data_IF_807228833808
#
_entry.id   IF_807228833808
#
_cell.length_a   1.000
_cell.length_b   1.000
_cell.length_c   1.000
_cell.angle_alpha   90.00
_cell.angle_beta   90.00
_cell.angle_gamma   90.00
#
_symmetry.space_group_name_H-M   'P 1'
#
loop_
_entity.id
_entity.type
_entity.pdbx_description
1 polymer ?
#
# COMPACT_ATOMS: atom_id res chain seq x y z
N UNK A 1 -53.96 21.97 33.63
CA UNK A 1 -53.18 20.98 32.57
C UNK A 1 -52.07 21.84 31.75
N UNK A 2 -52.75 23.26 30.77
CA UNK A 2 -51.94 23.69 30.28
C UNK A 2 -51.64 24.81 30.77
N UNK A 3 -51.42 25.42 32.19
CA UNK A 3 -50.29 26.15 32.64
C UNK A 3 -48.88 25.25 33.16
N UNK A 4 -49.06 24.41 33.02
CA UNK A 4 -47.82 23.08 33.74
C UNK A 4 -47.31 23.06 32.21
N UNK A 5 -47.67 23.00 31.24
CA UNK A 5 -47.00 22.81 29.84
C UNK A 5 -46.51 24.46 29.50
N UNK A 6 -46.52 25.29 30.22
CA UNK A 6 -45.75 26.57 29.92
C UNK A 6 -45.10 26.40 30.48
N UNK A 7 -45.15 25.82 31.89
CA UNK A 7 -43.80 25.95 33.05
C UNK A 7 -42.72 25.21 32.22
N UNK A 8 -43.18 23.84 32.08
CA UNK A 8 -42.23 22.82 31.30
C UNK A 8 -41.73 23.83 29.77
N UNK A 9 -42.39 24.82 28.81
CA UNK A 9 -41.82 25.16 28.25
C UNK A 9 -40.58 26.05 28.47
N UNK A 10 -41.21 26.88 29.41
CA UNK A 10 -40.04 27.94 29.67
C UNK A 10 -38.65 27.60 30.27
N UNK A 11 -38.97 26.59 30.94
CA UNK A 11 -37.44 25.78 31.46
C UNK A 11 -36.68 25.12 30.36
N UNK A 12 -37.66 24.47 30.04
CA UNK A 12 -36.67 23.66 28.52
C UNK A 12 -36.24 24.58 27.59
N UNK A 13 -36.77 26.15 27.53
CA UNK A 13 -36.49 27.27 26.71
C UNK A 13 -34.64 27.74 27.59
N UNK A 14 -35.09 28.32 28.84
CA UNK A 14 -33.86 28.31 29.82
C UNK A 14 -32.95 27.39 29.69
N UNK A 15 -32.88 26.52 29.56
CA UNK A 15 -31.78 25.42 29.75
C UNK A 15 -31.23 25.41 28.65
N UNK A 16 -32.13 24.96 27.22
CA UNK A 16 -31.18 25.53 25.83
C UNK A 16 -30.54 26.39 25.71
N UNK A 17 -30.87 27.56 26.36
CA UNK A 17 -30.31 29.29 26.34
C UNK A 17 -29.11 28.78 27.22
N UNK A 18 -28.85 28.41 28.81
CA UNK A 18 -27.81 28.42 29.40
C UNK A 18 -26.75 27.01 28.53
N UNK A 19 -27.48 26.06 27.95
CA UNK A 19 -26.44 25.02 27.05
C UNK A 19 -25.59 25.59 26.07
N UNK A 20 -26.48 26.80 25.51
CA UNK A 20 -25.81 27.45 24.63
C UNK A 20 -24.77 28.44 24.63
N UNK A 21 -24.62 29.18 26.28
CA UNK A 21 -23.63 30.08 26.74
C UNK A 21 -22.85 29.18 27.30
N UNK A 22 -22.84 28.10 27.61
CA UNK A 22 -21.90 27.22 28.19
C UNK A 22 -21.36 25.68 26.73
N UNK A 23 -20.90 26.20 26.26
CA UNK A 23 -20.24 24.78 24.80
C UNK A 23 -18.92 24.24 26.16
N UNK A 24 -19.76 22.95 25.80
CA UNK A 24 -19.21 21.68 26.78
C UNK A 24 -17.49 21.70 25.89
N UNK A 25 -16.84 22.03 27.21
CA UNK A 25 -15.19 21.99 26.56
C UNK A 25 -14.89 21.10 26.01
N UNK A 26 -14.20 20.94 24.85
CA UNK A 26 -13.92 19.94 24.40
C UNK A 26 -12.46 19.52 25.48
N UNK A 27 -12.15 18.46 25.64
CA UNK A 27 -11.24 17.67 26.39
C UNK A 27 -9.58 18.58 25.55
N UNK A 28 -9.30 19.11 25.94
CA UNK A 28 -8.17 19.92 25.65
C UNK A 28 -6.89 18.42 25.57
N UNK A 29 -6.61 17.62 24.24
CA UNK A 29 -5.10 16.90 24.25
C UNK A 29 -4.09 17.93 24.94
N UNK A 30 -3.38 18.10 25.68
CA UNK A 30 -2.44 18.33 26.33
C UNK A 30 -1.36 17.35 25.68
N UNK A 31 -0.30 18.04 25.08
CA UNK A 31 0.86 17.40 24.46
C UNK A 31 1.41 17.59 25.53
N UNK A 32 1.40 16.10 26.10
CA UNK A 32 2.23 16.39 27.56
C UNK A 32 3.35 16.78 27.35
N UNK A 33 3.97 17.33 28.21
CA UNK A 33 5.30 18.00 28.78
C UNK A 33 5.89 16.37 29.21
N UNK A 34 6.45 16.15 27.80
CA UNK A 34 7.22 14.39 28.00
C UNK A 34 9.02 14.90 28.22
N UNK A 35 9.06 16.00 28.47
CA UNK A 35 10.58 15.82 28.41
C UNK A 35 11.44 15.60 29.56
N UNK A 36 11.05 14.82 30.12
CA UNK A 36 11.53 14.00 31.10
C UNK A 36 11.50 12.92 31.98
N UNK A 37 10.17 12.23 31.72
CA UNK A 37 9.50 11.66 32.19
C UNK A 37 9.61 10.18 31.18
N UNK A 38 9.51 10.52 29.91
CA UNK A 38 9.29 9.39 28.84
C UNK A 38 10.74 9.15 28.50
N UNK A 39 11.91 9.34 28.82
CA UNK A 39 13.03 9.14 27.89
C UNK A 39 13.86 7.39 28.97
N UNK A 40 13.36 7.78 30.29
CA UNK A 40 13.31 6.83 30.92
C UNK A 40 12.78 5.58 31.10
N UNK A 41 11.20 5.88 31.13
CA UNK A 41 10.48 4.54 30.45
C UNK A 41 10.36 4.16 29.14
N UNK A 42 10.96 5.04 27.85
CA UNK A 42 11.19 4.19 26.78
C UNK A 42 12.36 3.52 27.06
N UNK A 43 13.27 3.43 27.20
CA UNK A 43 14.40 3.54 27.67
C UNK A 43 14.31 2.08 28.51
N UNK A 44 13.47 1.99 29.44
CA UNK A 44 13.13 0.49 29.98
C UNK A 44 12.55 -0.38 28.92
N UNK A 45 11.56 0.22 28.12
CA UNK A 45 10.70 -0.14 27.25
C UNK A 45 11.62 -0.78 26.15
N UNK A 46 12.13 -0.36 25.51
CA UNK A 46 13.28 -0.86 24.61
C UNK A 46 14.45 -1.64 25.17
N UNK A 47 14.89 -2.13 26.32
CA UNK A 47 15.39 -3.14 26.93
C UNK A 47 14.51 -4.16 27.18
N UNK A 48 13.21 -4.01 27.24
CA UNK A 48 12.40 -5.16 27.35
C UNK A 48 12.20 -6.07 26.21
N UNK A 49 12.43 -5.19 24.99
CA UNK A 49 11.85 -5.44 23.61
C UNK A 49 13.01 -6.43 23.28
N UNK A 50 14.20 -6.05 23.34
CA UNK A 50 15.24 -7.05 22.99
C UNK A 50 15.30 -8.52 23.81
N UNK A 51 14.32 -8.72 24.68
CA UNK A 51 14.05 -9.52 25.09
C UNK A 51 13.03 -10.55 24.65
N UNK A 52 12.56 -10.11 23.73
CA UNK A 52 11.48 -10.55 22.89
C UNK A 52 11.61 -11.38 21.68
N UNK A 53 11.78 -12.79 22.07
CA UNK A 53 12.28 -13.41 20.69
C UNK A 53 11.10 -13.13 19.46
N UNK A 54 12.10 -13.06 18.59
CA UNK A 54 11.31 -12.68 17.29
C UNK A 54 11.04 -11.24 16.46
N UNK A 55 11.69 -10.38 17.47
CA UNK A 55 11.94 -8.91 16.90
C UNK A 55 13.27 -9.17 16.43
N UNK A 56 13.85 -8.06 15.44
CA UNK A 56 15.19 -7.97 15.17
C UNK A 56 16.22 -6.88 16.40
N UNK A 57 17.19 -6.96 16.72
CA UNK A 57 17.83 -6.04 17.15
C UNK A 57 17.60 -4.58 16.77
N UNK A 58 17.28 -3.62 17.66
CA UNK A 58 17.54 -2.05 17.12
C UNK A 58 18.66 -1.61 16.36
N UNK A 59 19.52 -1.96 15.95
CA UNK A 59 20.73 -1.98 15.28
C UNK A 59 20.07 -2.63 13.85
N UNK A 60 19.20 -2.99 13.27
CA UNK A 60 18.53 -3.63 12.15
C UNK A 60 17.80 -2.69 11.61
N UNK A 61 17.49 -1.16 12.82
CA UNK A 61 16.28 -0.20 12.32
C UNK A 61 17.65 1.10 11.97
N UNK A 62 18.37 1.44 12.30
CA UNK A 62 18.74 2.50 11.74
C UNK A 62 19.02 2.81 9.98
N UNK A 63 19.10 1.34 9.01
CA UNK A 63 18.74 2.05 7.57
C UNK A 63 17.25 2.74 7.18
N UNK A 64 16.59 2.52 8.22
CA UNK A 64 15.10 3.44 8.16
C UNK A 64 15.02 4.54 8.06
N UNK A 65 15.90 5.06 9.11
CA UNK A 65 16.28 6.16 9.42
C UNK A 65 17.30 7.23 8.55
N UNK A 66 18.33 6.55 7.49
CA UNK A 66 18.83 6.93 6.87
C UNK A 66 17.91 7.40 5.35
N UNK A 67 16.95 6.40 4.92
CA UNK A 67 16.09 6.25 4.19
C UNK A 67 14.64 6.45 4.08
N UNK A 68 14.15 7.69 4.89
CA UNK A 68 12.85 8.02 4.64
C UNK A 68 12.01 7.81 3.89
N UNK A 69 11.01 7.20 4.14
CA UNK A 69 9.97 6.42 3.11
C UNK A 69 9.19 7.55 2.93
N UNK A 70 9.51 9.00 3.43
CA UNK A 70 8.94 10.26 3.37
C UNK A 70 9.37 11.09 2.98
N UNK A 71 9.64 11.85 1.58
CA UNK A 71 10.76 12.84 1.42
C UNK A 71 9.45 14.07 1.49
N UNK A 72 10.09 15.32 2.48
CA UNK A 72 8.84 16.66 2.69
C UNK A 72 8.50 16.98 0.97
N UNK A 73 9.56 16.93 -0.46
CA UNK A 73 9.64 16.90 -1.82
C UNK A 73 8.43 15.76 -2.54
N UNK A 74 7.91 15.10 -1.81
CA UNK A 74 7.19 14.14 -2.69
C UNK A 74 6.17 14.78 -3.07
N UNK A 75 5.94 14.99 -4.54
CA UNK A 75 4.29 15.82 -5.07
C UNK A 75 4.12 14.28 -5.69
N UNK A 76 2.70 14.57 -5.60
CA UNK A 76 1.67 13.86 -6.54
C UNK A 76 1.94 13.79 -8.13
N UNK A 77 1.46 12.63 -8.50
CA UNK A 77 2.27 12.70 -10.02
C UNK A 77 1.37 13.75 -10.57
N UNK A 78 1.36 14.43 -11.70
CA UNK A 78 0.37 15.66 -12.37
C UNK A 78 -0.54 15.14 -13.24
N UNK A 79 -2.00 15.90 -12.82
CA UNK A 79 -3.01 15.35 -13.08
C UNK A 79 -3.19 14.71 -14.64
N UNK A 80 -3.64 14.00 -14.59
CA UNK A 80 -3.85 12.85 -16.09
C UNK A 80 -4.75 14.04 -17.20
N UNK A 81 -4.05 14.21 -17.70
CA UNK A 81 -5.06 15.42 -18.75
C UNK A 81 -5.68 14.33 -19.89
N UNK A 82 -6.81 13.76 -19.78
CA UNK A 82 -7.20 13.18 -20.45
C UNK A 82 -7.14 13.53 -22.34
N UNK A 83 -6.49 12.76 -23.49
CA UNK A 83 -5.97 13.27 -24.63
C UNK A 83 -7.50 13.53 -26.01
N UNK A 84 -7.46 14.61 -26.46
CA UNK A 84 -8.72 14.92 -26.97
C UNK A 84 -9.02 13.69 -27.53
N UNK A 85 -10.97 13.03 -27.65
CA UNK A 85 -11.30 12.07 -28.28
C UNK A 85 -10.52 12.13 -29.77
N UNK A 86 -9.50 11.19 -30.14
CA UNK A 86 -9.69 10.49 -31.80
C UNK A 86 -10.60 9.85 -32.21
N UNK A 87 -11.13 11.13 -33.37
CA UNK A 87 -11.79 10.16 -34.72
C UNK A 87 -11.46 8.76 -34.00
N UNK A 88 -12.96 7.76 -33.76
CA UNK A 88 -13.43 6.34 -33.37
C UNK A 88 -13.03 5.71 -35.15
N UNK A 89 -11.55 4.63 -35.01
CA UNK A 89 -11.61 3.75 -36.38
C UNK A 89 -12.63 3.00 -36.52
N UNK A 90 -12.75 2.88 -38.26
CA UNK A 90 -14.10 2.32 -38.55
C UNK A 90 -13.87 0.82 -38.46
N UNK A 91 -15.31 0.53 -37.76
CA UNK A 91 -15.38 -0.69 -37.33
C UNK A 91 -15.01 -1.88 -37.97
N UNK A 92 -14.34 -2.58 -37.54
CA UNK A 92 -13.91 -3.74 -38.73
C UNK A 92 -15.10 -4.99 -38.50
N UNK A 93 -15.29 -5.82 -39.43
CA UNK A 93 -15.84 -7.02 -39.20
C UNK A 93 -15.90 -7.80 -38.23
N UNK A 94 -16.58 -8.52 -37.53
CA UNK A 94 -15.95 -9.73 -36.03
C UNK A 94 -15.37 -10.37 -36.82
N UNK A 95 -13.83 -10.50 -36.41
CA UNK A 95 -13.02 -11.67 -36.37
C UNK A 95 -13.63 -12.75 -35.59
N UNK A 96 -13.46 -13.87 -36.46
CA UNK A 96 -13.98 -14.80 -35.00
C UNK A 96 -13.00 -14.49 -34.12
N UNK A 97 -13.01 -14.45 -32.93
CA UNK A 97 -12.52 -14.25 -31.78
C UNK A 97 -12.04 -15.64 -31.24
N UNK A 98 -11.05 -16.15 -31.36
CA UNK A 98 -10.65 -17.33 -30.51
C UNK A 98 -10.61 -17.32 -29.28
N UNK A 99 -10.36 -18.38 -28.53
CA UNK A 99 -9.84 -18.56 -27.02
C UNK A 99 -9.66 -17.18 -26.39
N UNK A 100 -10.61 -16.89 -25.55
CA UNK A 100 -10.45 -15.44 -24.68
C UNK A 100 -8.38 -15.56 -24.43
N UNK A 101 -7.86 -14.78 -24.24
CA UNK A 101 -6.21 -14.57 -24.10
C UNK A 101 -6.14 -14.14 -22.72
N UNK A 102 -7.06 -14.11 -21.51
CA UNK A 102 -7.10 -13.54 -20.51
C UNK A 102 -6.74 -14.63 -19.62
N UNK A 103 -6.62 -13.57 -17.91
CA UNK A 103 -6.21 -14.72 -16.85
C UNK A 103 -6.86 -13.76 -16.33
N UNK A 104 -7.96 -15.08 -14.98
CA UNK A 104 -8.45 -14.44 -14.06
C UNK A 104 -7.35 -14.56 -12.73
N UNK A 105 -7.42 -13.41 -12.24
CA UNK A 105 -6.29 -13.35 -10.89
C UNK A 105 -7.02 -13.21 -9.74
N UNK A 106 -8.06 -12.73 -9.46
CA UNK A 106 -9.10 -12.62 -8.43
C UNK A 106 -10.80 -12.22 -8.68
N UNK A 107 -11.35 -12.76 -8.04
CA UNK A 107 -12.55 -12.30 -7.58
C UNK A 107 -12.72 -11.38 -6.36
N UNK A 108 -14.13 -10.45 -6.60
CA UNK A 108 -13.65 -9.51 -5.43
C UNK A 108 -15.25 -9.71 -4.97
N UNK A 109 -16.23 -10.10 -4.04
CA UNK A 109 -17.41 -9.99 -4.14
C UNK A 109 -17.58 -9.16 -2.48
N UNK A 110 -18.39 -8.08 -2.42
CA UNK A 110 -18.92 -6.92 -1.77
C UNK A 110 -20.07 -6.66 -1.45
N UNK A 111 -20.65 -8.14 -0.68
CA UNK A 111 -22.70 -7.91 -0.94
C UNK A 111 -23.13 -8.55 -2.25
N UNK A 112 -23.62 -7.77 -2.85
CA UNK A 112 -24.47 -7.71 -4.25
C UNK A 112 -23.57 -7.41 -5.00
N UNK A 113 -22.50 -6.60 -5.11
CA UNK A 113 -21.33 -6.08 -5.51
C UNK A 113 -20.17 -7.44 -6.20
N UNK A 114 -20.36 -7.58 -7.72
CA UNK A 114 -19.02 -8.45 -8.01
C UNK A 114 -18.05 -7.80 -8.73
N UNK A 115 -17.11 -8.11 -8.53
CA UNK A 115 -15.91 -7.88 -9.64
C UNK A 115 -14.64 -8.76 -9.92
N UNK A 116 -14.37 -9.11 -11.67
CA UNK A 116 -13.11 -9.88 -11.69
C UNK A 116 -11.80 -8.67 -11.61
N UNK A 117 -10.83 -9.31 -11.34
CA UNK A 117 -9.41 -8.77 -11.91
C UNK A 117 -8.73 -9.52 -13.10
N UNK A 118 -9.08 -9.20 -13.85
CA UNK A 118 -8.43 -10.12 -15.03
C UNK A 118 -6.72 -9.10 -15.46
N UNK A 119 -5.95 -10.27 -16.12
CA UNK A 119 -4.80 -9.72 -16.70
C UNK A 119 -4.60 -10.59 -17.83
N UNK A 120 -3.95 -9.45 -19.53
CA UNK A 120 -4.13 -10.05 -20.44
C UNK A 120 -4.69 -9.39 -21.37
N UNK A 121 -4.59 -10.00 -22.26
CA UNK A 121 -5.18 -9.79 -23.86
C UNK A 121 -4.50 -8.53 -23.92
N UNK A 122 -4.84 -7.02 -24.79
CA UNK A 122 -4.56 -5.83 -25.61
C UNK A 122 -3.75 -5.26 -24.20
N UNK A 123 -4.08 -5.32 -22.97
CA UNK A 123 -2.92 -5.11 -21.85
C UNK A 123 -2.60 -5.91 -21.03
N UNK A 124 -1.35 -5.65 -20.57
CA UNK A 124 -0.40 -6.38 -19.93
C UNK A 124 -0.38 -6.08 -18.33
N UNK A 125 -1.36 -5.26 -18.11
CA UNK A 125 -1.80 -4.66 -16.57
C UNK A 125 -3.11 -5.49 -16.10
N UNK A 126 -3.00 -5.14 -14.91
CA UNK A 126 -4.52 -6.02 -14.29
C UNK A 126 -5.58 -5.29 -14.41
N UNK A 127 -6.55 -5.24 -14.69
CA UNK A 127 -7.91 -4.73 -14.82
C UNK A 127 -9.23 -5.25 -14.15
N UNK A 128 -9.78 -4.05 -13.68
CA UNK A 128 -11.22 -4.35 -13.03
C UNK A 128 -12.11 -4.93 -13.99
N UNK A 129 -12.81 -5.51 -13.76
CA UNK A 129 -14.20 -5.37 -14.62
C UNK A 129 -15.55 -6.39 -14.06
N UNK A 130 -16.76 -5.92 -14.68
CA UNK A 130 -18.00 -6.12 -14.05
C UNK A 130 -18.73 -7.13 -14.86
N UNK A 131 -20.20 -7.84 -15.01
CA UNK A 131 -20.69 -8.42 -15.40
C UNK A 131 -21.34 -7.09 -16.38
N UNK A 132 -21.60 -7.26 -17.44
CA UNK A 132 -22.02 -6.86 -18.85
C UNK A 132 -21.38 -6.08 -19.70
N UNK A 133 -19.72 -6.19 -18.96
CA UNK A 133 -18.63 -4.89 -20.00
C UNK A 133 -17.80 -6.08 -20.60
N UNK A 134 -17.27 -5.48 -22.02
CA UNK A 134 -16.57 -6.29 -22.96
C UNK A 134 -15.36 -6.04 -22.70
N UNK A 135 -14.51 -7.49 -23.41
CA UNK A 135 -13.33 -7.62 -23.04
C UNK A 135 -12.65 -8.59 -24.39
N UNK A 136 -11.65 -7.84 -24.95
CA UNK A 136 -10.73 -8.38 -26.22
C UNK A 136 -12.09 -9.19 -27.13
N UNK A 137 -13.53 -8.63 -27.39
CA UNK A 137 -14.40 -9.15 -27.83
C UNK A 137 -15.46 -9.99 -27.20
N UNK A 138 -15.15 -10.28 -25.93
CA UNK A 138 -16.25 -11.41 -25.17
C UNK A 138 -16.66 -10.34 -24.19
N UNK A 139 -17.85 -10.43 -24.02
CA UNK A 139 -18.82 -9.86 -22.93
C UNK A 139 -19.08 -10.85 -21.38
N UNK A 140 -18.53 -10.48 -20.59
CA UNK A 140 -18.68 -10.91 -18.99
C UNK A 140 -19.83 -11.51 -19.01
N UNK A 141 -20.32 -12.75 -19.11
CA UNK A 141 -21.84 -12.71 -18.55
C UNK A 141 -22.56 -13.27 -17.15
N UNK A 142 -20.98 -14.07 -16.13
CA UNK A 142 -20.87 -14.40 -14.91
C UNK A 142 -20.01 -14.02 -13.87
N UNK A 143 -19.86 -13.60 -12.91
CA UNK A 143 -18.70 -13.88 -12.66
C UNK A 143 -19.11 -14.47 -11.12
N UNK A 144 -18.24 -15.23 -11.06
CA UNK A 144 -18.33 -16.56 -9.47
C UNK A 144 -17.20 -16.65 -8.75
N UNK A 145 -17.28 -17.36 -7.59
CA UNK A 145 -16.17 -17.05 -6.52
C UNK A 145 -14.97 -17.70 -7.43
N UNK A 146 -15.25 -18.33 -8.23
CA UNK A 146 -13.97 -19.31 -8.30
C UNK A 146 -13.81 -19.03 -10.19
N UNK A 147 -14.60 -18.72 -10.85
CA UNK A 147 -14.66 -18.61 -12.04
C UNK A 147 -15.80 -17.24 -13.26
N UNK A 148 -14.95 -16.92 -13.90
CA UNK A 148 -15.43 -15.83 -14.88
C UNK A 148 -15.99 -16.34 -15.99
N UNK A 149 -17.33 -16.51 -16.46
CA UNK A 149 -18.20 -16.72 -17.90
C UNK A 149 -17.95 -15.76 -18.72
N UNK A 150 -17.63 -16.03 -19.94
CA UNK A 150 -17.70 -14.66 -20.99
C UNK A 150 -18.34 -15.41 -22.20
N UNK A 151 -18.80 -14.54 -23.15
CA UNK A 151 -19.37 -14.86 -24.57
C UNK A 151 -19.40 -14.08 -25.31
N UNK A 152 -19.11 -14.33 -26.49
CA UNK A 152 -19.65 -13.78 -27.79
C UNK A 152 -19.80 -13.89 -28.71
N UNK A 153 -21.36 -14.05 -28.68
CA UNK A 153 -22.49 -14.05 -28.99
C UNK A 153 -23.03 -15.60 -29.23
N UNK A 154 -21.72 -15.91 -30.19
CA UNK A 154 -22.01 -17.77 -30.58
C UNK A 154 -21.30 -18.46 -29.67
N UNK A 155 -20.01 -18.69 -28.32
CA UNK A 155 -19.75 -19.69 -27.74
C UNK A 155 -19.53 -18.57 -26.02
N UNK A 156 -19.70 -19.65 -25.17
CA UNK A 156 -19.34 -19.34 -24.20
C UNK A 156 -18.24 -20.23 -23.12
N UNK A 157 -17.12 -18.80 -22.96
CA UNK A 157 -15.96 -19.90 -22.35
C UNK A 157 -15.78 -19.58 -20.91
N UNK A 158 -15.28 -20.36 -20.12
CA UNK A 158 -15.39 -20.29 -18.77
C UNK A 158 -13.86 -19.97 -18.24
N UNK A 159 -13.42 -18.96 -17.80
CA UNK A 159 -12.42 -19.16 -17.16
C UNK A 159 -12.02 -19.21 -15.47
N UNK A 160 -11.07 -20.04 -15.35
CA UNK A 160 -11.08 -20.16 -13.71
C UNK A 160 -10.33 -19.34 -13.28
N UNK A 161 -10.18 -19.28 -11.60
CA UNK A 161 -9.13 -18.26 -11.01
C UNK A 161 -8.35 -18.92 -11.21
N UNK A 162 -7.09 -18.35 -11.16
CA UNK A 162 -5.22 -18.89 -10.91
C UNK A 162 -5.22 -19.39 -9.88
N UNK A 163 -5.05 -21.13 -9.61
CA UNK A 163 -3.99 -21.11 -8.53
C UNK A 163 -2.81 -20.72 -8.12
N UNK A 164 -2.60 -19.72 -7.15
CA UNK A 164 -1.44 -20.03 -6.77
C UNK A 164 -0.76 -20.59 -5.59
N UNK A 165 0.28 -21.45 -6.35
CA UNK A 165 0.91 -22.23 -5.08
C UNK A 165 1.75 -20.66 -3.85
N UNK A 166 1.54 -21.06 -2.49
CA UNK A 166 1.80 -20.52 -1.39
C UNK A 166 3.19 -20.60 -1.31
N UNK A 167 4.16 -19.52 -1.57
CA UNK A 167 5.52 -19.39 -1.87
C UNK A 167 5.69 -19.74 -0.33
N UNK A 168 6.19 -20.99 0.00
CA UNK A 168 6.97 -20.88 1.53
C UNK A 168 7.70 -20.17 1.77
N UNK A 169 8.07 -19.69 3.05
CA UNK A 169 9.55 -19.11 3.38
C UNK A 169 10.58 -19.87 3.12
N UNK A 170 11.38 -19.29 1.90
CA UNK A 170 12.60 -19.97 1.79
C UNK A 170 13.33 -19.91 3.03
N UNK A 171 14.13 -20.98 4.24
CA UNK A 171 14.50 -21.13 5.03
C UNK A 171 16.38 -20.29 4.73
N UNK A 172 15.94 -19.16 5.16
CA UNK A 172 17.82 -18.59 4.77
C UNK A 172 18.78 -19.05 5.15
N UNK A 173 19.74 -19.80 4.63
CA UNK A 173 20.89 -20.39 4.93
C UNK A 173 21.68 -19.33 6.16
N UNK A 174 22.51 -19.71 7.13
CA UNK A 174 23.18 -18.62 7.74
C UNK A 174 24.32 -18.32 7.39
N UNK A 175 24.26 -17.27 7.48
CA UNK A 175 25.22 -16.02 7.26
C UNK A 175 26.61 -16.35 7.72
N UNK A 176 27.65 -16.80 6.77
CA UNK A 176 28.48 -17.64 7.34
C UNK A 176 29.68 -16.09 8.16
N UNK A 177 30.06 -16.14 9.42
CA UNK A 177 30.93 -15.30 9.83
C UNK A 177 32.04 -14.90 8.85
N UNK A 178 31.97 -13.28 8.35
CA UNK A 178 32.79 -13.05 7.90
C UNK A 178 34.17 -12.63 8.56
N UNK A 179 35.12 -13.38 8.39
CA UNK A 179 36.66 -13.57 9.16
C UNK A 179 37.41 -12.07 8.61
N UNK A 180 37.00 -10.88 9.78
CA UNK A 180 37.79 -9.59 9.77
C UNK A 180 39.45 -9.94 10.09
N UNK A 181 40.17 -9.68 8.44
CA UNK A 181 41.17 -10.34 7.80
C UNK A 181 41.55 -8.05 8.91
N UNK A 182 42.87 -7.91 9.75
CA UNK A 182 42.56 -7.10 10.17
C UNK A 182 43.83 -6.65 9.10
N UNK A 183 43.80 -4.82 8.42
CA UNK A 183 44.24 -4.40 8.10
C UNK A 183 45.76 -3.86 9.06
N UNK A 184 46.72 -4.95 7.81
CA UNK A 184 48.37 -4.11 8.15
C UNK A 184 48.71 -2.82 7.29
N UNK A 185 48.51 -2.21 7.59
CA UNK A 185 49.17 -0.68 6.87
C UNK A 185 50.58 -0.88 7.87
N UNK A 186 51.16 -1.64 6.63
CA UNK A 186 52.63 -1.37 6.21
C UNK A 186 53.30 -0.08 5.73
N UNK A 187 53.74 1.03 6.70
CA UNK A 187 53.85 2.16 5.44
C UNK A 187 55.09 2.07 5.40
N UNK A 188 54.99 2.59 3.42
CA UNK A 188 56.10 2.34 2.62
C UNK A 188 56.77 3.67 3.01
N UNK A 189 57.98 3.34 3.95
CA UNK A 189 59.31 4.53 3.50
C UNK A 189 59.35 4.78 2.15
N UNK A 190 59.51 5.79 1.27
CA UNK A 190 60.01 6.09 0.41
C UNK A 190 62.07 6.13 0.47
N UNK A 191 62.41 5.13 -0.70
CA UNK A 191 63.97 5.29 -0.64
C UNK A 191 64.27 6.75 -0.97
N UNK A 192 65.67 6.92 -0.24
CA UNK A 192 66.89 7.92 -1.11
C UNK A 192 67.24 7.94 -2.47
N UNK A 193 66.52 9.03 -3.41
CA UNK A 193 67.09 9.42 -4.92
C UNK A 193 68.47 9.22 -4.83
N UNK A 194 69.32 8.28 -5.69
CA UNK A 194 70.81 8.60 -6.30
C UNK A 194 71.06 9.85 -6.94
N UNK A 195 72.14 10.06 -6.54
CA UNK A 195 72.68 11.49 -6.38
C UNK A 195 73.18 10.99 -7.71
N UNK A 196 72.64 11.90 -8.92
CA UNK A 196 73.70 11.89 -10.29
C UNK A 196 75.28 12.83 -10.49
N UNK A 197 76.25 11.98 -10.80
CA UNK A 197 77.34 12.85 -11.06
C UNK A 197 77.33 13.61 -11.97
N UNK A 198 78.12 14.76 -11.63
CA UNK A 198 78.44 16.21 -12.80
C UNK A 198 79.37 15.86 -13.38
N UNK A 199 79.30 15.89 -14.99
CA UNK A 199 80.41 15.48 -15.69
C UNK A 199 79.86 17.01 -17.09
#
# INVERSE_FOLDING_TARGET
MRKLWLLIVILLLGFLGWRWFYPPQAPQITAGTAAGRQDDEIKVLLDSMDRVAGFPAQEAYQPIGERPLFFSKRRPPPPYVPAPPGKKPPVRPPRKVGKPRIQLSAVIIIGKEKYALIKGGRQRNSRRVRVGEEVDGWKVTSIDQGKLVLSNGSESEEVLLRNYKPVLPVKTPPKRPVKNTKNNNAVKKPAPRPAMPKR
#
